data_IF_581983683206
#
_entry.id   IF_581983683206
#
_cell.length_a   1.000
_cell.length_b   1.000
_cell.length_c   1.000
_cell.angle_alpha   90.00
_cell.angle_beta   90.00
_cell.angle_gamma   90.00
#
_symmetry.space_group_name_H-M   'P 1'
#
loop_
_entity.id
_entity.type
_entity.pdbx_description
1 polymer ?
#
# COMPACT_ATOMS: atom_id res chain seq x y z
N UNK A 1 -91.72 47.18 76.97
CA UNK A 1 -92.67 46.06 76.88
C UNK A 1 -92.36 45.57 75.99
N UNK A 2 -92.47 44.11 75.83
CA UNK A 2 -92.37 43.06 75.06
C UNK A 2 -93.32 42.75 73.50
N UNK A 3 -92.60 42.22 73.10
CA UNK A 3 -93.68 42.01 71.43
C UNK A 3 -92.70 41.02 70.42
N UNK A 4 -93.04 39.95 70.90
CA UNK A 4 -92.62 38.69 70.48
C UNK A 4 -93.23 38.46 68.77
N UNK A 5 -92.36 38.55 67.51
CA UNK A 5 -92.98 37.60 66.52
C UNK A 5 -91.91 36.57 66.45
N UNK A 6 -93.04 35.32 66.50
CA UNK A 6 -92.40 33.82 66.36
C UNK A 6 -92.49 34.11 64.72
N UNK A 7 -91.75 33.95 64.16
CA UNK A 7 -91.73 33.32 62.60
C UNK A 7 -92.36 31.82 62.75
N UNK A 8 -93.27 31.58 62.02
CA UNK A 8 -93.80 30.55 62.48
C UNK A 8 -92.85 29.05 61.88
N UNK A 9 -92.39 28.07 62.08
CA UNK A 9 -91.44 27.36 61.99
C UNK A 9 -91.80 26.80 60.49
N UNK A 10 -93.39 27.01 60.24
CA UNK A 10 -93.23 26.54 58.54
C UNK A 10 -92.74 27.26 57.74
N UNK A 11 -92.89 28.76 57.91
CA UNK A 11 -92.30 29.81 56.90
C UNK A 11 -90.89 29.39 56.80
N UNK A 12 -89.85 28.96 57.60
CA UNK A 12 -88.57 28.87 57.47
C UNK A 12 -88.41 27.76 57.10
N UNK A 13 -89.34 26.07 56.82
CA UNK A 13 -89.56 24.93 56.70
C UNK A 13 -89.65 25.35 55.17
N UNK A 14 -90.78 26.19 54.28
CA UNK A 14 -90.93 26.70 53.03
C UNK A 14 -90.00 27.25 52.38
N UNK A 15 -88.97 28.58 53.09
CA UNK A 15 -87.98 29.13 52.90
C UNK A 15 -87.03 28.45 52.33
N UNK A 16 -86.05 26.84 53.71
CA UNK A 16 -85.28 26.08 53.16
C UNK A 16 -85.59 25.07 51.81
N UNK A 17 -87.26 24.63 51.48
CA UNK A 17 -87.47 23.89 50.74
C UNK A 17 -87.09 24.93 49.03
N UNK A 18 -87.82 25.97 49.22
CA UNK A 18 -87.20 27.09 48.57
C UNK A 18 -85.72 27.04 47.76
N UNK A 19 -84.85 27.21 48.98
CA UNK A 19 -83.71 27.30 48.65
C UNK A 19 -83.03 26.12 47.92
N UNK A 20 -83.50 24.60 48.24
CA UNK A 20 -82.90 23.41 48.34
C UNK A 20 -83.54 22.97 46.72
N UNK A 21 -84.93 23.61 46.18
CA UNK A 21 -85.55 23.48 45.01
C UNK A 21 -84.68 24.79 44.16
N UNK A 22 -84.38 25.60 44.21
CA UNK A 22 -83.21 26.85 43.30
C UNK A 22 -82.39 26.09 43.58
N UNK A 23 -81.78 25.18 44.28
CA UNK A 23 -80.20 24.77 43.90
C UNK A 23 -80.04 23.55 43.00
N UNK A 24 -81.47 22.67 43.64
CA UNK A 24 -81.43 21.39 42.36
C UNK A 24 -81.46 22.17 40.96
N UNK A 25 -82.15 23.00 40.66
CA UNK A 25 -82.23 23.36 39.47
C UNK A 25 -81.38 24.45 38.78
N UNK A 26 -80.17 24.59 39.97
CA UNK A 26 -79.11 25.41 39.56
C UNK A 26 -77.96 24.11 39.03
N UNK A 27 -78.22 23.18 40.17
CA UNK A 27 -77.20 22.02 39.62
C UNK A 27 -77.84 21.30 38.19
N UNK A 28 -78.99 21.07 38.20
CA UNK A 28 -79.35 20.72 36.85
C UNK A 28 -78.73 21.44 35.43
N UNK A 29 -79.13 22.99 35.42
CA UNK A 29 -78.65 23.64 34.71
C UNK A 29 -77.42 24.06 34.26
N UNK A 30 -76.74 23.69 35.57
CA UNK A 30 -75.02 23.76 35.30
C UNK A 30 -74.44 22.25 34.50
N UNK A 31 -75.15 20.99 34.94
CA UNK A 31 -75.27 19.35 34.37
C UNK A 31 -75.50 19.49 32.85
N UNK A 32 -76.51 20.39 32.79
CA UNK A 32 -77.16 20.37 31.49
C UNK A 32 -76.51 20.85 30.02
N UNK A 33 -74.99 21.48 30.54
CA UNK A 33 -74.31 22.11 29.87
C UNK A 33 -72.89 21.08 29.34
N UNK A 34 -72.90 20.28 29.80
CA UNK A 34 -71.21 19.58 29.53
C UNK A 34 -71.93 18.34 28.76
N UNK A 35 -72.75 18.01 27.90
CA UNK A 35 -73.08 16.86 26.91
C UNK A 35 -73.66 17.11 25.75
N UNK A 36 -72.95 18.86 24.88
CA UNK A 36 -72.75 18.49 23.42
C UNK A 36 -71.64 18.21 23.08
N UNK A 37 -71.10 16.53 23.49
CA UNK A 37 -70.03 16.05 22.40
C UNK A 37 -71.07 15.23 21.48
N UNK A 38 -70.50 15.88 20.26
CA UNK A 38 -71.26 15.42 19.00
C UNK A 38 -70.81 14.10 18.95
N UNK A 39 -71.15 13.62 17.73
CA UNK A 39 -71.12 12.33 17.58
C UNK A 39 -70.20 12.19 17.28
N UNK A 40 -68.96 11.18 17.88
CA UNK A 40 -67.73 10.49 17.64
C UNK A 40 -67.54 10.72 16.39
N UNK A 41 -66.70 11.74 16.31
CA UNK A 41 -65.92 12.22 14.93
C UNK A 41 -65.27 10.93 14.41
N UNK A 42 -66.03 10.14 13.16
CA UNK A 42 -65.43 8.97 12.77
C UNK A 42 -63.66 9.44 12.20
N UNK A 43 -62.53 8.28 12.28
CA UNK A 43 -61.37 8.43 12.06
C UNK A 43 -61.08 8.94 10.71
N UNK A 44 -62.34 9.08 10.03
CA UNK A 44 -62.21 9.24 8.29
C UNK A 44 -62.40 11.26 8.21
N UNK A 45 -62.57 11.94 9.59
CA UNK A 45 -63.43 13.34 9.70
C UNK A 45 -62.37 13.58 10.25
N UNK A 46 -61.62 13.18 11.17
CA UNK A 46 -60.33 13.71 12.14
C UNK A 46 -58.67 13.53 10.94
N UNK A 47 -58.82 12.51 9.68
CA UNK A 47 -57.47 12.77 9.17
C UNK A 47 -57.86 13.67 7.63
N UNK A 48 -59.36 13.90 7.72
CA UNK A 48 -59.50 15.18 6.49
C UNK A 48 -59.27 16.55 7.21
N UNK A 49 -59.52 16.45 8.58
CA UNK A 49 -59.25 17.58 9.13
C UNK A 49 -58.24 17.94 9.71
N UNK A 50 -57.22 17.21 10.03
CA UNK A 50 -55.25 16.79 10.68
C UNK A 50 -54.81 16.50 9.78
N UNK A 51 -55.39 15.65 8.69
CA UNK A 51 -54.19 15.11 8.03
C UNK A 51 -54.07 13.71 8.71
N UNK A 52 -53.36 12.83 7.77
CA UNK A 52 -52.87 11.88 8.63
C UNK A 52 -51.84 11.47 9.85
N UNK A 53 -51.91 11.16 10.82
CA UNK A 53 -50.90 11.50 11.69
C UNK A 53 -49.33 10.03 11.16
N UNK A 54 -48.30 11.06 10.62
CA UNK A 54 -46.93 10.51 10.30
C UNK A 54 -46.16 10.82 11.38
N UNK A 55 -45.15 9.46 11.80
CA UNK A 55 -43.76 9.99 12.57
C UNK A 55 -42.63 10.22 11.67
N UNK A 56 -42.47 11.52 11.86
CA UNK A 56 -41.12 12.10 10.73
C UNK A 56 -40.01 11.80 12.08
N UNK A 57 -38.87 11.72 11.07
CA UNK A 57 -37.57 11.39 11.94
C UNK A 57 -36.73 12.18 10.99
N UNK A 58 -36.19 13.02 11.70
CA UNK A 58 -35.31 13.72 11.26
C UNK A 58 -33.88 13.34 10.18
N UNK A 59 -33.84 13.64 9.18
CA UNK A 59 -32.39 12.21 8.59
C UNK A 59 -31.21 13.75 8.96
N UNK A 60 -30.56 12.79 9.74
CA UNK A 60 -28.99 13.32 9.86
C UNK A 60 -28.07 12.90 8.80
N UNK A 61 -27.18 13.38 8.14
CA UNK A 61 -26.43 12.70 7.35
C UNK A 61 -25.00 12.45 8.71
N UNK A 62 -25.15 11.07 8.52
CA UNK A 62 -23.74 10.57 9.45
C UNK A 62 -22.04 10.14 8.53
N UNK A 63 -21.41 10.14 9.00
CA UNK A 63 -20.13 9.98 8.35
C UNK A 63 -20.14 8.59 8.08
N UNK A 64 -20.18 7.89 6.82
CA UNK A 64 -20.33 6.58 6.65
C UNK A 64 -19.06 6.18 6.09
N UNK A 65 -18.33 5.30 6.18
CA UNK A 65 -17.06 4.76 5.48
C UNK A 65 -17.59 3.25 5.36
N UNK A 66 -17.32 3.47 4.17
CA UNK A 66 -17.27 1.93 3.06
C UNK A 66 -16.02 1.43 3.56
N UNK A 67 -16.21 0.07 4.04
CA UNK A 67 -14.76 -1.01 4.17
C UNK A 67 -14.92 -2.12 2.75
N UNK A 68 -14.04 -2.44 2.04
CA UNK A 68 -14.25 -3.01 1.28
C UNK A 68 -12.94 -4.12 1.24
N UNK A 69 -13.12 -5.32 1.76
CA UNK A 69 -12.02 -6.24 1.73
C UNK A 69 -11.55 -7.14 0.11
N UNK A 70 -10.13 -6.87 0.09
CA UNK A 70 -9.80 -7.71 -1.24
C UNK A 70 -8.69 -8.61 -0.28
N UNK A 71 -8.44 -9.47 -0.96
CA UNK A 71 -7.24 -10.36 -1.09
C UNK A 71 -5.58 -9.98 -1.76
N UNK A 72 -5.00 -9.98 -1.57
CA UNK A 72 -3.57 -9.51 -1.71
C UNK A 72 -2.47 -10.69 -1.66
N UNK A 73 -1.63 -10.22 -2.22
CA UNK A 73 -0.24 -11.30 -1.63
C UNK A 73 0.94 -10.11 -1.57
N UNK A 74 1.72 -10.48 -0.48
CA UNK A 74 2.33 -9.88 0.32
C UNK A 74 4.01 -10.17 -0.86
N UNK A 75 4.53 -9.17 -1.09
CA UNK A 75 5.40 -9.30 -1.50
C UNK A 75 6.70 -8.12 -1.97
N UNK A 76 8.04 -8.79 -1.51
CA UNK A 76 9.18 -8.34 -1.47
C UNK A 76 9.43 -6.96 -2.42
N UNK A 77 9.86 -5.60 -1.70
CA UNK A 77 10.16 -4.08 -2.77
C UNK A 77 10.74 -4.55 -3.55
N UNK A 78 11.91 -5.25 -3.66
CA UNK A 78 12.99 -5.38 -4.43
C UNK A 78 13.55 -6.97 -4.39
N UNK A 79 13.66 -7.16 -5.61
CA UNK A 79 14.16 -8.65 -5.77
C UNK A 79 15.45 -8.33 -6.88
N UNK A 80 16.38 -9.04 -6.48
CA UNK A 80 17.22 -9.19 -7.49
C UNK A 80 17.78 -10.63 -7.87
N UNK A 81 17.22 -10.92 -8.74
CA UNK A 81 18.00 -12.17 -9.99
C UNK A 81 19.48 -11.69 -10.12
N UNK A 82 20.55 -13.15 -9.23
CA UNK A 82 21.69 -12.69 -9.72
C UNK A 82 22.21 -13.47 -10.65
N UNK A 83 22.92 -13.34 -11.67
CA UNK A 83 22.77 -13.95 -13.32
C UNK A 83 24.02 -14.23 -13.11
N UNK A 84 25.11 -15.24 -14.10
CA UNK A 84 26.42 -15.16 -14.57
C UNK A 84 26.23 -14.35 -15.65
N UNK A 85 27.23 -13.69 -15.89
CA UNK A 85 27.71 -13.33 -17.28
C UNK A 85 29.13 -13.74 -18.40
N UNK A 86 29.56 -14.77 -17.67
CA UNK A 86 30.82 -15.28 -18.31
C UNK A 86 30.78 -16.94 -18.14
N UNK A 87 30.81 -17.58 -18.63
CA UNK A 87 31.11 -19.38 -18.81
C UNK A 87 32.07 -19.86 -18.06
N UNK A 88 31.82 -19.90 -16.58
CA UNK A 88 33.34 -20.41 -15.78
C UNK A 88 32.50 -21.07 -14.85
N UNK A 89 33.48 -21.95 -14.03
CA UNK A 89 33.47 -22.70 -13.11
C UNK A 89 33.42 -21.47 -11.92
N UNK A 90 32.01 -22.24 -10.98
CA UNK A 90 31.90 -21.68 -9.50
C UNK A 90 32.95 -22.26 -8.81
N UNK A 91 34.05 -21.36 -8.43
CA UNK A 91 35.27 -21.95 -7.26
C UNK A 91 34.73 -21.66 -5.68
N UNK A 92 33.45 -20.71 -5.47
CA UNK A 92 33.29 -20.38 -4.17
C UNK A 92 31.68 -19.48 -4.20
N UNK A 93 31.28 -20.09 -3.29
CA UNK A 93 30.21 -19.38 -2.46
C UNK A 93 29.90 -19.30 -1.31
N UNK A 94 30.41 -18.07 -0.71
CA UNK A 94 30.17 -17.94 0.70
C UNK A 94 28.82 -17.39 1.30
N UNK A 95 27.79 -17.95 0.60
CA UNK A 95 26.78 -17.33 0.81
C UNK A 95 25.37 -18.71 0.95
N UNK A 96 24.76 -18.90 2.17
CA UNK A 96 23.62 -19.47 2.46
C UNK A 96 22.29 -18.94 2.10
N UNK A 97 21.39 -19.77 1.82
CA UNK A 97 20.09 -19.38 1.80
C UNK A 97 19.50 -19.09 3.48
N UNK A 98 19.03 -18.01 3.55
CA UNK A 98 18.90 -17.62 4.89
C UNK A 98 19.60 -16.47 5.59
N UNK A 99 20.61 -16.26 4.55
CA UNK A 99 21.82 -14.78 5.03
C UNK A 99 21.33 -13.41 4.46
N UNK A 100 22.10 -12.71 5.33
CA UNK A 100 21.46 -11.57 5.11
C UNK A 100 23.29 -10.65 4.24
N UNK A 101 22.78 -9.97 3.48
CA UNK A 101 23.60 -9.39 2.44
C UNK A 101 23.52 -7.82 2.41
N UNK A 102 24.91 -7.50 2.49
CA UNK A 102 24.67 -5.81 2.01
C UNK A 102 25.18 -5.55 0.08
N UNK A 103 24.87 -4.37 -0.57
CA UNK A 103 25.14 -4.36 -1.41
C UNK A 103 26.58 -4.18 -1.28
N UNK A 104 27.17 -4.32 -2.17
CA UNK A 104 28.56 -4.58 -2.29
C UNK A 104 29.32 -6.30 -1.82
N UNK A 105 28.49 -7.27 -0.93
CA UNK A 105 28.92 -8.36 -0.64
C UNK A 105 29.10 -9.47 -1.91
N UNK A 106 30.24 -10.20 -1.50
CA UNK A 106 30.73 -11.12 -2.55
C UNK A 106 29.67 -12.11 -2.53
N UNK A 107 28.83 -12.63 -3.46
CA UNK A 107 28.13 -13.73 -3.28
C UNK A 107 28.50 -15.00 -4.22
N UNK A 108 29.49 -14.85 -4.92
CA UNK A 108 30.12 -16.10 -5.15
C UNK A 108 31.24 -15.59 -6.17
N UNK A 109 32.40 -16.47 -6.15
CA UNK A 109 33.33 -16.51 -7.01
C UNK A 109 33.34 -17.51 -8.32
N UNK A 110 33.70 -16.64 -9.28
CA UNK A 110 34.05 -17.95 -11.01
C UNK A 110 35.40 -17.80 -11.02
N UNK A 111 35.72 -18.99 -11.27
CA UNK A 111 37.33 -19.01 -11.68
C UNK A 111 37.76 -17.93 -13.11
N UNK A 112 39.04 -17.33 -12.64
CA UNK A 112 39.85 -15.96 -13.33
C UNK A 112 40.58 -16.72 -14.76
N UNK A 113 40.95 -18.17 -14.63
CA UNK A 113 41.99 -18.95 -15.14
C UNK A 113 41.82 -18.43 -16.57
N UNK A 114 41.02 -18.73 -17.26
CA UNK A 114 40.91 -18.52 -18.59
C UNK A 114 41.09 -17.12 -18.80
N UNK A 115 40.20 -15.93 -18.43
CA UNK A 115 40.04 -14.82 -18.35
C UNK A 115 41.31 -14.19 -17.78
N UNK A 116 42.27 -14.85 -17.35
CA UNK A 116 43.44 -14.08 -16.93
C UNK A 116 44.33 -14.51 -17.55
N UNK A 117 44.49 -15.71 -18.26
CA UNK A 117 45.24 -15.60 -19.08
C UNK A 117 45.18 -15.10 -20.72
N UNK A 118 43.97 -14.81 -21.41
CA UNK A 118 43.32 -13.62 -22.10
C UNK A 118 43.82 -12.38 -22.37
N UNK A 119 43.51 -11.98 -20.63
CA UNK A 119 43.90 -10.48 -20.20
C UNK A 119 45.54 -10.94 -20.60
N UNK A 120 46.14 -11.22 -20.04
CA UNK A 120 47.51 -11.67 -20.21
C UNK A 120 48.14 -11.07 -21.77
N UNK A 121 47.65 -11.97 -22.54
CA UNK A 121 47.81 -12.35 -24.20
C UNK A 121 47.31 -10.85 -24.76
N UNK A 122 46.09 -10.06 -24.70
CA UNK A 122 45.82 -9.08 -25.20
C UNK A 122 46.32 -7.69 -24.48
N UNK A 123 46.75 -7.39 -23.22
CA UNK A 123 47.79 -6.32 -23.03
C UNK A 123 49.49 -6.66 -23.42
N UNK A 124 49.90 -8.14 -23.99
CA UNK A 124 51.10 -7.67 -24.49
C UNK A 124 50.98 -7.56 -25.93
N UNK A 125 49.94 -7.81 -26.87
CA UNK A 125 49.46 -7.31 -28.15
C UNK A 125 49.35 -5.62 -28.01
N UNK A 126 48.56 -5.17 -27.00
CA UNK A 126 48.28 -3.71 -26.75
C UNK A 126 49.85 -2.91 -26.42
N UNK A 127 50.39 -3.68 -25.64
CA UNK A 127 52.36 -3.43 -25.17
C UNK A 127 52.81 -3.04 -26.46
N UNK A 128 52.65 -4.23 -27.41
CA UNK A 128 53.24 -4.09 -28.75
C UNK A 128 53.15 -3.35 -29.59
N UNK A 129 51.56 -2.57 -29.69
CA UNK A 129 51.27 -1.88 -30.70
C UNK A 129 51.32 -0.39 -30.17
N UNK A 130 51.70 -0.28 -28.98
CA UNK A 130 51.96 0.70 -28.20
C UNK A 130 53.15 0.93 -28.40
N UNK A 131 54.59 0.22 -28.69
CA UNK A 131 56.12 0.34 -28.88
C UNK A 131 56.08 0.65 -30.08
N UNK A 132 55.20 0.41 -30.90
CA UNK A 132 55.21 0.70 -32.66
C UNK A 132 54.99 1.81 -33.12
N UNK A 133 53.61 2.52 -31.87
CA UNK A 133 53.14 3.69 -32.32
C UNK A 133 54.12 4.46 -31.73
N UNK A 134 54.71 4.89 -30.37
CA UNK A 134 55.82 5.07 -29.92
C UNK A 134 57.15 5.50 -30.88
N UNK A 135 57.43 4.49 -31.25
CA UNK A 135 58.83 4.39 -32.41
C UNK A 135 58.47 5.11 -33.65
N UNK A 136 57.31 5.19 -34.34
CA UNK A 136 56.76 5.80 -35.65
C UNK A 136 56.33 7.26 -35.32
N UNK A 137 56.21 7.49 -34.24
CA UNK A 137 56.39 9.05 -33.58
C UNK A 137 57.28 9.57 -33.58
N UNK A 138 58.00 8.81 -33.05
CA UNK A 138 59.62 9.22 -32.96
C UNK A 138 60.33 9.68 -34.23
N UNK A 139 59.91 8.66 -35.56
CA UNK A 139 60.68 8.46 -36.54
C UNK A 139 60.14 9.53 -37.23
N UNK A 140 58.74 9.86 -37.33
CA UNK A 140 58.22 10.75 -37.95
C UNK A 140 58.36 12.11 -37.60
N UNK A 141 58.94 12.33 -36.10
CA UNK A 141 59.55 13.75 -35.77
C UNK A 141 60.92 13.59 -36.43
N UNK A 142 61.52 12.80 -36.62
CA UNK A 142 62.66 12.96 -37.60
C UNK A 142 62.49 12.99 -39.25
N UNK A 143 61.41 12.86 -39.50
CA UNK A 143 61.31 13.12 -41.46
C UNK A 143 61.20 11.36 -41.48
N UNK A 144 61.62 10.41 -41.16
CA UNK A 144 61.73 9.28 -41.36
C UNK A 144 60.31 8.28 -42.03
N UNK A 145 58.68 8.65 -41.56
CA UNK A 145 57.98 7.73 -42.08
C UNK A 145 56.66 9.30 -41.94
N UNK A 146 55.87 8.55 -42.79
CA UNK A 146 54.82 9.47 -42.84
C UNK A 146 53.82 9.85 -41.57
N UNK A 147 52.97 10.78 -42.01
CA UNK A 147 52.01 11.11 -41.17
C UNK A 147 51.01 9.90 -40.69
N UNK A 148 50.46 9.92 -42.06
CA UNK A 148 49.66 8.41 -42.10
C UNK A 148 49.87 7.18 -41.19
N UNK A 149 51.06 7.04 -41.84
CA UNK A 149 51.62 5.77 -40.88
C UNK A 149 51.47 5.68 -39.25
N UNK A 150 52.30 7.21 -38.82
CA UNK A 150 51.40 7.08 -37.65
C UNK A 150 50.20 7.09 -37.35
N UNK A 151 48.93 7.36 -38.01
CA UNK A 151 47.82 7.09 -37.62
C UNK A 151 47.51 5.88 -37.77
N UNK A 152 48.01 5.19 -38.74
CA UNK A 152 47.69 3.64 -38.81
C UNK A 152 47.98 2.90 -37.11
N UNK A 153 48.99 3.26 -37.28
CA UNK A 153 49.92 2.76 -35.51
C UNK A 153 49.03 3.09 -34.44
N UNK A 154 48.60 4.32 -34.80
CA UNK A 154 47.48 4.45 -33.45
C UNK A 154 46.71 4.40 -33.74
N UNK A 155 45.73 3.99 -34.42
CA UNK A 155 44.68 3.16 -34.46
C UNK A 155 44.46 1.83 -34.49
N UNK A 156 45.41 0.95 -34.62
CA UNK A 156 46.26 -0.35 -34.34
C UNK A 156 46.36 -0.49 -32.98
N UNK A 157 46.99 0.82 -32.05
CA UNK A 157 47.18 0.67 -30.82
C UNK A 157 45.90 1.05 -29.54
N UNK A 158 44.95 1.64 -30.69
CA UNK A 158 43.57 1.76 -29.63
C UNK A 158 42.73 0.93 -29.91
N UNK A 159 42.86 0.13 -31.27
CA UNK A 159 41.99 -1.05 -31.38
C UNK A 159 42.36 -2.23 -30.23
N UNK A 160 43.84 -2.69 -29.94
CA UNK A 160 44.25 -3.29 -29.07
C UNK A 160 43.97 -2.82 -27.16
N UNK A 161 43.75 -1.83 -27.23
CA UNK A 161 43.31 -0.78 -25.74
C UNK A 161 42.66 -1.38 -25.89
N UNK A 162 41.25 -1.22 -26.52
CA UNK A 162 39.78 -1.83 -26.77
C UNK A 162 39.70 -3.15 -26.10
N UNK A 163 40.33 -4.40 -27.01
CA UNK A 163 40.40 -5.69 -26.55
C UNK A 163 40.44 -5.75 -24.70
N UNK A 164 41.60 -5.03 -24.49
CA UNK A 164 42.19 -5.31 -23.25
C UNK A 164 40.77 -4.76 -21.96
N UNK A 165 40.40 -3.75 -22.67
CA UNK A 165 39.28 -3.47 -22.13
C UNK A 165 38.15 -4.18 -21.65
N UNK A 166 37.58 -5.16 -22.93
CA UNK A 166 36.45 -6.17 -22.99
C UNK A 166 37.14 -7.16 -22.14
N UNK A 167 38.06 -7.25 -22.46
CA UNK A 167 38.48 -9.05 -21.47
C UNK A 167 38.70 -8.65 -20.08
N UNK A 168 39.03 -7.30 -19.61
CA UNK A 168 38.85 -6.89 -18.42
C UNK A 168 37.99 -6.51 -17.54
N UNK A 169 36.60 -6.31 -18.27
CA UNK A 169 35.66 -6.24 -17.92
C UNK A 169 34.94 -7.52 -17.82
N UNK A 170 35.13 -8.57 -18.50
CA UNK A 170 35.06 -10.34 -18.36
C UNK A 170 35.42 -10.29 -16.97
N UNK A 171 36.78 -10.19 -16.83
CA UNK A 171 37.69 -10.42 -15.38
C UNK A 171 37.15 -9.76 -14.11
N UNK A 172 36.19 -8.83 -14.32
CA UNK A 172 35.78 -8.02 -13.14
C UNK A 172 34.48 -8.51 -12.92
N UNK A 173 33.54 -9.55 -13.58
CA UNK A 173 32.73 -10.27 -13.57
C UNK A 173 32.84 -11.56 -13.17
N UNK A 174 33.95 -11.97 -13.22
CA UNK A 174 34.14 -12.98 -12.57
C UNK A 174 33.61 -13.13 -10.89
N UNK A 175 33.55 -12.27 -10.22
CA UNK A 175 32.99 -11.95 -8.99
C UNK A 175 31.77 -11.03 -9.23
N UNK A 176 30.91 -12.02 -8.79
CA UNK A 176 29.54 -11.56 -8.38
C UNK A 176 28.85 -10.71 -6.99
N UNK A 177 28.74 -9.72 -6.79
CA UNK A 177 28.31 -8.79 -5.96
C UNK A 177 26.70 -8.67 -5.73
N UNK A 178 26.09 -8.11 -4.07
CA UNK A 178 24.72 -8.20 -3.94
C UNK A 178 24.87 -6.42 -4.42
N UNK A 179 23.59 -5.86 -5.23
CA UNK A 179 23.51 -5.14 -5.86
C UNK A 179 22.36 -4.11 -5.13
N UNK A 180 21.63 -5.37 -4.14
CA UNK A 180 20.38 -4.37 -2.69
C UNK A 180 21.34 -5.35 -1.41
N UNK A 181 20.37 -4.44 -0.60
CA UNK A 181 20.86 -5.09 0.68
C UNK A 181 19.41 -6.13 0.86
N UNK A 182 19.69 -7.56 1.77
CA UNK A 182 18.59 -8.36 2.00
C UNK A 182 19.00 -9.60 2.06
N UNK A 183 17.97 -10.58 1.66
CA UNK A 183 18.31 -12.01 2.21
C UNK A 183 18.03 -12.48 1.64
N UNK A 184 18.90 -13.70 0.99
CA UNK A 184 19.28 -14.46 0.20
C UNK A 184 18.02 -15.76 0.11
N UNK A 185 16.64 -15.74 -0.93
CA UNK A 185 15.56 -16.24 -0.93
C UNK A 185 16.06 -17.60 -1.42
N UNK A 186 17.04 -17.83 -2.78
CA UNK A 186 17.00 -19.18 -3.18
C UNK A 186 18.79 -19.19 -3.86
N UNK A 187 19.17 -20.43 -3.88
CA UNK A 187 20.88 -20.81 -3.93
C UNK A 187 20.29 -21.75 -5.16
N UNK A 188 20.79 -21.30 -6.52
CA UNK A 188 20.39 -22.67 -7.46
C UNK A 188 21.59 -23.01 -8.30
N UNK A 189 22.84 -23.02 -6.95
CA UNK A 189 24.23 -23.03 -7.49
C UNK A 189 25.05 -24.18 -6.59
N UNK A 190 25.75 -24.13 -6.92
CA UNK A 190 26.62 -25.21 -6.31
C UNK A 190 28.40 -25.20 -6.59
N UNK A 191 28.92 -25.28 -5.55
CA UNK A 191 30.87 -25.09 -5.96
C UNK A 191 31.34 -26.12 -6.75
N UNK A 192 31.75 -26.21 -7.96
CA UNK A 192 32.12 -27.04 -8.95
C UNK A 192 31.56 -26.98 -9.89
N UNK A 193 30.24 -26.62 -10.24
CA UNK A 193 29.41 -26.33 -11.43
C UNK A 193 29.36 -25.00 -12.33
N UNK A 194 29.47 -25.40 -13.30
CA UNK A 194 29.53 -24.25 -14.49
C UNK A 194 28.13 -23.58 -14.71
N UNK A 195 28.59 -22.18 -14.35
CA UNK A 195 27.49 -20.57 -14.38
C UNK A 195 27.39 -20.53 -15.44
N UNK A 196 26.38 -20.83 -16.35
CA UNK A 196 26.04 -19.99 -17.81
C UNK A 196 25.74 -18.68 -18.14
N UNK A 197 26.20 -18.37 -19.01
CA UNK A 197 25.53 -17.18 -19.52
C UNK A 197 23.86 -17.01 -19.22
N UNK A 198 23.98 -15.92 -18.13
CA UNK A 198 22.46 -15.89 -18.28
C UNK A 198 21.78 -16.53 -17.19
N UNK A 199 22.12 -17.70 -16.81
CA UNK A 199 21.36 -18.44 -15.72
C UNK A 199 21.66 -17.74 -14.51
N UNK A 200 20.24 -18.12 -13.71
CA UNK A 200 20.33 -17.82 -12.58
C UNK A 200 21.02 -18.63 -11.64
N UNK A 201 21.73 -17.69 -10.46
CA UNK A 201 22.59 -18.17 -9.90
C UNK A 201 21.80 -18.08 -8.32
N UNK A 202 21.34 -17.33 -7.96
CA UNK A 202 20.81 -16.99 -7.00
C UNK A 202 19.98 -15.95 -6.85
N UNK A 203 18.65 -15.74 -5.82
CA UNK A 203 18.27 -14.59 -5.70
C UNK A 203 18.07 -14.30 -4.06
N UNK A 204 17.93 -12.31 -4.59
CA UNK A 204 18.33 -11.99 -2.92
C UNK A 204 16.94 -11.10 -3.20
N UNK A 205 16.25 -10.41 -1.97
CA UNK A 205 15.16 -10.32 -1.55
C UNK A 205 15.24 -9.36 -0.22
N UNK A 206 14.67 -8.03 -0.67
CA UNK A 206 13.99 -7.10 0.50
C UNK A 206 13.09 -7.47 1.38
N UNK A 207 13.58 -8.34 2.39
CA UNK A 207 12.13 -8.64 3.23
C UNK A 207 12.51 -7.42 4.58
N UNK A 208 12.69 -6.71 4.67
CA UNK A 208 12.98 -5.14 5.77
C UNK A 208 11.68 -4.16 4.87
N UNK A 209 11.34 -4.39 3.77
CA UNK A 209 10.43 -3.40 3.02
C UNK A 209 9.58 -4.36 2.04
N UNK A 210 8.38 -4.43 2.72
CA UNK A 210 7.11 -5.13 1.47
C UNK A 210 6.29 -4.33 0.96
N UNK A 211 5.73 -4.96 -0.22
CA UNK A 211 4.56 -4.21 -0.71
C UNK A 211 3.69 -5.45 -0.65
N UNK A 212 2.15 -5.09 -0.86
CA UNK A 212 0.93 -5.75 -0.97
C UNK A 212 0.10 -5.52 -2.20
N UNK A 213 0.45 -6.40 -3.36
CA UNK A 213 -0.22 -6.39 -4.20
C UNK A 213 -1.58 -6.90 -4.15
N UNK A 214 -2.61 -5.95 -4.57
CA UNK A 214 -3.81 -6.09 -4.55
C UNK A 214 -4.89 -6.35 -6.05
N UNK A 215 -5.10 -7.39 -6.59
CA UNK A 215 -6.03 -7.09 -7.72
C UNK A 215 -7.36 -6.71 -7.58
N UNK A 216 -7.79 -5.63 -8.07
CA UNK A 216 -8.62 -4.69 -8.01
C UNK A 216 -9.71 -5.15 -9.25
N UNK A 217 -11.02 -4.93 -8.89
CA UNK A 217 -12.46 -4.89 -10.17
C UNK A 217 -11.88 -3.65 -10.91
N UNK A 218 -12.27 -3.67 -12.43
CA UNK A 218 -12.18 -2.35 -12.92
C UNK A 218 -12.86 -1.39 -12.75
N UNK A 219 -13.99 -1.87 -12.27
CA UNK A 219 -15.14 -0.78 -11.86
C UNK A 219 -14.72 0.09 -10.45
N UNK A 220 -14.03 -0.39 -9.59
CA UNK A 220 -13.36 0.21 -8.49
C UNK A 220 -12.00 0.97 -8.67
N UNK A 221 -10.82 0.88 -9.74
CA UNK A 221 -9.67 1.74 -10.23
C UNK A 221 -10.00 3.00 -9.99
N UNK A 222 -11.18 3.41 -10.22
CA UNK A 222 -11.55 4.57 -10.25
C UNK A 222 -12.02 5.65 -8.96
N UNK A 223 -12.05 4.76 -7.93
CA UNK A 223 -12.36 5.08 -6.94
C UNK A 223 -11.07 5.24 -5.64
N UNK A 224 -10.03 4.11 -6.17
CA UNK A 224 -9.25 4.27 -5.33
C UNK A 224 -7.97 5.19 -5.83
N UNK A 225 -7.55 5.85 -5.00
CA UNK A 225 -6.32 7.47 -4.95
C UNK A 225 -5.39 6.89 -4.01
N UNK A 226 -4.31 7.47 -4.75
CA UNK A 226 -3.00 7.44 -3.84
C UNK A 226 -3.25 7.67 -2.69
N UNK A 227 -2.73 7.67 -1.54
CA UNK A 227 -2.90 8.05 0.19
C UNK A 227 -3.96 7.33 0.82
N UNK A 228 -4.43 6.65 0.80
CA UNK A 228 -6.16 6.20 0.97
C UNK A 228 -5.43 5.14 2.17
N UNK A 229 -5.78 5.47 3.49
CA UNK A 229 -5.08 4.58 4.86
C UNK A 229 -6.15 2.50 3.90
N UNK A 230 -5.14 1.81 4.36
CA UNK A 230 -5.42 0.66 3.98
C UNK A 230 -5.19 0.05 5.35
N UNK A 231 -6.23 -1.17 5.38
CA UNK A 231 -6.16 -2.14 6.74
C UNK A 231 -5.18 -3.60 6.02
N UNK A 232 -4.08 -3.92 6.56
CA UNK A 232 -3.61 -5.11 6.31
C UNK A 232 -3.91 -6.02 7.04
N UNK A 233 -4.70 -7.34 6.92
CA UNK A 233 -4.61 -8.58 7.99
C UNK A 233 -4.08 -9.94 7.64
N UNK A 234 -2.78 -10.26 8.18
CA UNK A 234 -2.29 -11.33 8.04
C UNK A 234 -2.93 -12.48 8.36
N UNK A 235 -3.19 -13.65 7.29
CA UNK A 235 -3.87 -14.44 7.85
C UNK A 235 -3.31 -15.36 8.75
N UNK A 236 -1.73 -15.51 8.92
CA UNK A 236 -1.11 -16.35 10.19
C UNK A 236 -1.19 -15.77 11.33
N UNK A 237 -1.01 -16.61 12.27
CA UNK A 237 -1.62 -16.28 13.66
C UNK A 237 -0.33 -15.87 14.33
N UNK A 238 0.15 -15.16 13.73
CA UNK A 238 1.52 -14.89 14.54
C UNK A 238 1.55 -13.00 14.71
N UNK A 239 0.74 -12.41 14.15
CA UNK A 239 0.19 -11.02 14.00
C UNK A 239 -0.34 -10.74 14.78
N UNK A 240 1.00 -9.93 16.34
CA UNK A 240 0.27 -9.85 17.43
C UNK A 240 -0.85 -8.46 17.95
N UNK A 241 -0.60 -7.87 16.71
CA UNK A 241 -2.29 -6.83 16.89
C UNK A 241 -1.90 -6.03 15.65
N UNK A 242 -3.58 -5.37 15.00
CA UNK A 242 -4.22 -5.18 13.86
C UNK A 242 -3.68 -4.29 13.69
N UNK A 243 -3.42 -3.37 14.79
CA UNK A 243 -2.62 -1.95 14.82
C UNK A 243 -0.83 -1.68 14.17
N UNK A 244 -0.55 -3.01 14.11
CA UNK A 244 1.25 -3.23 13.90
C UNK A 244 1.39 -3.38 12.25
N UNK A 245 -0.38 -3.70 11.62
CA UNK A 245 -0.56 -3.75 10.52
C UNK A 245 -0.88 -2.95 9.40
N UNK A 246 -0.26 -1.87 9.59
CA UNK A 246 -1.68 -0.70 9.16
C UNK A 246 -0.40 -0.73 7.62
N UNK A 247 -0.93 0.32 6.80
CA UNK A 247 -0.13 0.52 5.47
C UNK A 247 -0.87 1.73 4.36
N UNK A 248 -0.69 2.32 3.72
CA UNK A 248 -0.90 3.38 2.63
C UNK A 248 -0.77 2.67 1.18
N UNK A 249 -1.36 3.11 0.47
CA UNK A 249 -1.71 2.88 -0.86
C UNK A 249 -0.64 3.97 -1.16
N UNK A 250 0.47 3.56 -2.50
CA UNK A 250 1.45 4.24 -2.95
C UNK A 250 1.22 4.19 -4.50
#
# INVERSE_FOLDING_TARGET
>A
MRKNSGLSRITVVVAILALLAVALLGIRLIKGKDSAEGPPRSVADIRAEKGVPVKVMKVEALPWELWKRYYGQVRPSRTQDVTSFVREFIVEVPVEVGDQVKAGDVLLELSTETQAYDLAARVADYNEAKRDYERKLALSRAGGVSKQEVERAYVTMEQKRSLVADVRTKVSRTKVYAKINGTVSHKDVEVGEIAEPGARLLTIVDIDNLEVEVLLPPLEIGRIVKGIPVRVTLQNRDCPSPETCGGTVL
#
